data_IF_476933957317
#
_entry.id   IF_476933957317
#
_cell.length_a   1.000
_cell.length_b   1.000
_cell.length_c   1.000
_cell.angle_alpha   90.00
_cell.angle_beta   90.00
_cell.angle_gamma   90.00
#
_symmetry.space_group_name_H-M   'P 1'
#
loop_
_entity.id
_entity.type
_entity.pdbx_description
1 polymer ?
#
# COMPACT_ATOMS: atom_id res chain seq x y z
N UNK A 1 2.28 5.12 -12.84
CA UNK A 1 1.07 4.78 -12.44
C UNK A 1 0.49 5.64 -11.46
N UNK A 2 -0.80 5.89 -11.58
CA UNK A 2 -1.41 7.05 -10.45
C UNK A 2 -1.82 6.50 -9.52
N UNK A 3 -2.45 6.92 -8.19
CA UNK A 3 -2.64 6.81 -6.70
C UNK A 3 -4.09 5.15 -7.14
N UNK A 4 -4.96 5.42 -8.11
CA UNK A 4 -5.45 4.68 -7.85
C UNK A 4 -5.64 3.26 -8.54
N UNK A 5 -4.71 3.11 -9.46
CA UNK A 5 -3.93 2.90 -10.08
C UNK A 5 -2.66 1.30 -9.27
N UNK A 6 -1.78 2.36 -9.12
CA UNK A 6 -1.21 1.64 -7.86
C UNK A 6 -2.03 0.77 -6.22
N UNK A 7 -3.14 1.59 -5.75
CA UNK A 7 -3.62 0.95 -4.81
C UNK A 7 -4.38 -0.17 -5.05
N UNK A 8 -5.59 -0.17 -6.41
CA UNK A 8 -6.05 -1.22 -6.94
C UNK A 8 -5.20 -2.43 -7.31
N UNK A 9 -4.28 -2.29 -7.58
CA UNK A 9 -2.95 -3.59 -7.88
C UNK A 9 -2.44 -3.93 -6.57
N UNK A 10 -1.99 -2.53 -5.69
CA UNK A 10 -1.71 -3.49 -4.43
C UNK A 10 -2.63 -4.11 -3.74
N UNK A 11 -3.76 -3.67 -3.37
CA UNK A 11 -4.57 -4.63 -3.19
C UNK A 11 -5.22 -5.63 -3.24
N UNK A 12 -5.22 -5.80 -4.57
CA UNK A 12 -5.19 -7.51 -5.36
C UNK A 12 -4.16 -8.21 -4.83
N UNK A 13 -3.33 -8.32 -4.68
CA UNK A 13 -1.97 -8.93 -4.37
C UNK A 13 -1.32 -8.81 -2.53
N UNK A 14 -1.96 -7.97 -2.07
CA UNK A 14 -2.29 -7.74 -0.54
C UNK A 14 -2.51 -9.18 0.31
N UNK A 15 -1.91 -9.89 0.75
CA UNK A 15 -2.61 -10.90 1.56
C UNK A 15 -3.39 -10.86 2.90
N UNK A 16 -4.40 -9.63 2.68
CA UNK A 16 -5.34 -9.14 3.78
C UNK A 16 -6.19 -10.40 4.24
N UNK A 17 -6.88 -10.39 5.65
CA UNK A 17 -7.97 -10.87 6.26
C UNK A 17 -9.22 -10.72 5.65
N UNK A 18 -10.06 -11.01 5.82
CA UNK A 18 -11.39 -11.18 5.77
C UNK A 18 -12.15 -9.81 5.76
N UNK A 19 -11.53 -9.07 6.99
CA UNK A 19 -12.07 -8.01 7.75
C UNK A 19 -11.57 -6.70 7.12
N UNK A 20 -10.06 -7.03 6.73
CA UNK A 20 -9.47 -5.85 6.22
C UNK A 20 -9.63 -6.03 4.72
N UNK A 21 -10.03 -6.79 3.79
CA UNK A 21 -10.46 -6.98 2.57
C UNK A 21 -11.19 -6.19 2.20
N UNK A 22 -12.57 -6.60 3.12
CA UNK A 22 -14.15 -6.06 3.28
C UNK A 22 -13.91 -4.29 3.06
N UNK A 23 -12.61 -4.01 4.08
CA UNK A 23 -12.51 -2.60 3.96
C UNK A 23 -12.04 -2.17 3.08
N UNK A 24 -11.09 -2.42 2.38
CA UNK A 24 -10.35 -1.83 1.41
C UNK A 24 -11.34 -1.86 0.17
N UNK A 25 -12.17 -3.44 -0.25
CA UNK A 25 -13.11 -3.33 -1.75
C UNK A 25 -13.86 -2.29 -1.55
N UNK A 26 -14.16 -1.80 -0.14
CA UNK A 26 -15.80 -0.52 0.05
C UNK A 26 -14.73 0.35 -0.35
N UNK A 27 -13.81 0.87 0.44
CA UNK A 27 -12.93 1.99 -0.11
C UNK A 27 -12.06 2.63 -1.44
N UNK A 28 -12.27 1.03 -2.45
CA UNK A 28 -12.23 1.65 -3.76
C UNK A 28 -13.65 2.16 -4.14
N UNK A 29 -14.76 1.12 -3.65
CA UNK A 29 -16.10 1.88 -4.36
C UNK A 29 -16.27 3.07 -4.57
N UNK A 30 -15.70 3.47 -3.01
CA UNK A 30 -16.26 5.08 -2.76
C UNK A 30 -15.02 6.18 -3.15
N UNK A 31 -14.01 5.61 -4.14
CA UNK A 31 -12.78 6.37 -3.90
C UNK A 31 -11.55 7.08 -2.98
N UNK A 32 -11.90 6.18 -2.16
CA UNK A 32 -10.51 6.33 -1.38
C UNK A 32 -9.49 5.48 -1.55
N UNK A 33 -8.64 6.03 -2.31
CA UNK A 33 -7.29 5.07 -3.08
C UNK A 33 -6.14 5.39 -1.83
N UNK A 34 -5.90 6.43 -1.11
CA UNK A 34 -5.03 6.47 -0.45
C UNK A 34 -5.15 5.47 1.07
N UNK A 35 -6.40 5.40 1.70
CA UNK A 35 -6.96 4.25 2.42
C UNK A 35 -6.22 3.38 2.12
N UNK A 36 -6.77 2.83 0.86
CA UNK A 36 -6.52 1.33 0.37
C UNK A 36 -4.85 1.14 0.09
N UNK A 37 -4.26 1.58 -0.20
CA UNK A 37 -2.84 1.41 -0.67
C UNK A 37 -2.46 1.32 1.03
N UNK A 38 -3.08 2.28 1.86
CA UNK A 38 -2.25 2.57 3.58
C UNK A 38 -2.46 0.80 3.79
N UNK A 39 -3.89 0.04 3.94
CA UNK A 39 -4.39 -1.08 4.25
C UNK A 39 -3.41 -2.22 3.13
N UNK A 40 -3.33 -2.15 2.41
CA UNK A 40 -2.65 -3.23 1.44
C UNK A 40 -0.91 -3.11 2.13
N UNK A 41 -0.31 -1.95 2.26
CA UNK A 41 1.23 -1.97 2.64
C UNK A 41 0.77 -2.11 4.30
N UNK A 42 0.36 -1.65 4.59
CA UNK A 42 0.42 -1.68 6.33
C UNK A 42 0.15 -3.26 7.24
N UNK A 43 -1.18 -3.66 6.54
CA UNK A 43 -2.03 -4.52 7.07
C UNK A 43 -1.67 -6.15 6.44
N UNK A 44 -0.84 -6.32 5.32
CA UNK A 44 -0.58 -7.26 4.08
C UNK A 44 0.37 -8.52 5.50
N UNK A 45 -0.32 -10.11 5.25
CA UNK A 45 0.21 -10.70 5.98
C UNK A 45 1.87 -10.88 5.38
N UNK A 46 1.68 -11.23 4.32
CA UNK A 46 3.11 -11.23 3.41
C UNK A 46 3.42 -9.96 2.77
N UNK A 47 5.07 -9.82 2.64
CA UNK A 47 5.43 -9.07 1.62
C UNK A 47 4.57 -8.77 0.11
N UNK A 48 4.12 -7.69 -0.04
CA UNK A 48 3.62 -7.51 -1.29
C UNK A 48 5.22 -7.64 -2.54
N UNK A 49 5.10 -8.16 -3.80
CA UNK A 49 5.85 -8.08 -4.85
C UNK A 49 6.85 -7.01 -5.09
N UNK A 50 8.15 -7.05 -5.13
CA UNK A 50 9.16 -5.83 -5.17
C UNK A 50 8.57 -5.30 -6.32
N UNK A 51 7.99 -5.41 -7.94
CA UNK A 51 7.73 -4.23 -8.62
C UNK A 51 6.46 -3.66 -7.72
N UNK A 52 5.38 -4.06 -7.28
CA UNK A 52 4.24 -3.43 -6.58
C UNK A 52 5.27 -2.21 -5.47
N UNK A 53 6.25 -3.07 -4.56
CA UNK A 53 6.30 -2.06 -3.37
C UNK A 53 7.27 -0.86 -3.81
N UNK A 54 8.26 -0.95 -5.79
CA UNK A 54 8.71 -0.12 -6.32
C UNK A 54 7.40 1.37 -6.82
N UNK A 55 6.64 0.64 -7.35
CA UNK A 55 5.43 1.64 -7.40
C UNK A 55 4.85 2.49 -6.32
N UNK A 56 4.50 1.82 -4.87
CA UNK A 56 4.48 2.26 -3.65
C UNK A 56 5.47 3.32 -3.52
N UNK A 57 6.40 3.12 -3.38
CA UNK A 57 7.97 3.65 -3.08
C UNK A 57 7.79 4.95 -3.95
N UNK A 58 7.68 5.13 -5.23
CA UNK A 58 7.61 6.05 -6.14
C UNK A 58 6.61 6.69 -6.25
N UNK A 59 5.93 6.78 -5.97
CA UNK A 59 4.02 7.66 -5.74
C UNK A 59 4.11 7.97 -3.97
N UNK A 60 4.44 7.44 -2.83
CA UNK A 60 4.48 8.31 -1.69
C UNK A 60 4.76 9.40 -1.51
N UNK A 61 5.56 10.00 -2.05
CA UNK A 61 6.31 11.42 -2.07
C UNK A 61 5.13 12.70 -3.12
N UNK A 62 4.37 12.12 -3.56
CA UNK A 62 3.44 12.72 -4.14
C UNK A 62 1.78 12.51 -3.52
N UNK A 63 1.71 11.44 -3.14
CA UNK A 63 0.28 11.01 -2.09
C UNK A 63 0.48 11.40 -1.19
N UNK A 64 1.53 11.43 -0.35
CA UNK A 64 1.66 11.67 1.06
C UNK A 64 2.47 12.94 1.32
N UNK A 65 1.76 14.11 1.53
CA UNK A 65 2.69 15.40 2.32
C UNK A 65 3.85 15.50 3.05
N UNK A 66 4.80 15.65 3.19
CA UNK A 66 6.16 15.54 3.52
C UNK A 66 6.30 15.85 5.22
N UNK A 67 5.25 16.84 6.09
CA UNK A 67 4.56 16.73 7.05
C UNK A 67 3.88 15.44 7.84
N UNK A 68 3.18 14.85 6.81
CA UNK A 68 2.38 13.60 7.68
C UNK A 68 3.39 12.73 7.90
N UNK A 69 3.32 12.15 9.07
CA UNK A 69 3.43 10.68 9.70
C UNK A 69 2.87 9.82 9.11
N UNK A 70 2.16 9.38 8.15
CA UNK A 70 1.49 8.71 7.31
C UNK A 70 3.17 8.35 6.47
N UNK A 71 2.75 9.33 5.72
CA UNK A 71 4.23 9.11 4.69
C UNK A 71 5.31 8.51 5.47
N UNK A 72 5.62 8.65 6.63
CA UNK A 72 7.11 7.59 6.61
C UNK A 72 6.98 6.53 7.46
N UNK A 73 5.28 6.62 8.23
CA UNK A 73 5.38 4.96 8.53
C UNK A 73 4.99 4.02 6.85
N UNK A 74 4.14 4.83 5.97
CA UNK A 74 4.23 3.97 4.51
C UNK A 74 5.84 3.26 3.65
N UNK A 75 6.69 4.58 4.12
CA UNK A 75 7.97 4.16 3.83
C UNK A 75 8.62 3.48 4.62
N UNK A 76 8.69 3.41 5.40
CA UNK A 76 9.31 2.55 6.64
C UNK A 76 8.33 0.98 6.88
N UNK A 77 7.45 1.10 6.15
CA UNK A 77 6.58 -0.31 5.83
C UNK A 77 6.94 -1.18 4.60
N UNK A 78 6.88 -0.18 3.29
CA UNK A 78 8.02 -0.51 2.35
C UNK A 78 9.28 -1.09 2.19
N UNK A 79 10.03 -0.26 2.88
CA UNK A 79 11.29 -0.92 3.07
C UNK A 79 11.51 -2.04 3.96
N UNK A 80 10.41 -2.20 5.34
CA UNK A 80 10.83 -3.95 5.82
C UNK A 80 10.65 -4.62 5.05
N UNK A 81 9.36 -4.89 3.87
CA UNK A 81 8.79 -5.59 2.77
C UNK A 81 10.00 -6.29 1.84
N UNK A 82 10.26 -5.05 1.38
CA UNK A 82 11.34 -5.55 0.73
C UNK A 82 12.79 -5.79 1.06
N UNK A 83 13.12 -5.50 2.09
CA UNK A 83 13.68 -6.17 3.04
C UNK A 83 13.61 -7.93 3.11
N UNK A 84 12.38 -8.13 3.35
CA UNK A 84 11.72 -9.98 3.56
C UNK A 84 11.89 -10.12 2.38
N UNK A 85 11.77 -9.68 1.01
CA UNK A 85 11.42 -10.38 0.09
C UNK A 85 12.94 -10.62 -0.52
N UNK A 86 13.87 -10.01 -0.14
CA UNK A 86 15.45 -10.18 -0.44
C UNK A 86 15.99 -11.17 0.12
N UNK A 87 15.41 -12.00 1.48
CA UNK A 87 16.01 -13.23 2.46
C UNK A 87 15.42 -14.25 1.76
#
# INVERSE_FOLDING_TARGET
MDLVEVADQAAAMADLDAQARGRADAELKWGDSEYVIAMAVLETRTPLPDDVLAEVRAGIPRWYPPSESTRQLMLDAVSRQEYANAR
#
